data_IF_843346508955
#
_entry.id   IF_843346508955
#
_cell.length_a   1.000
_cell.length_b   1.000
_cell.length_c   1.000
_cell.angle_alpha   90.00
_cell.angle_beta   90.00
_cell.angle_gamma   90.00
#
_symmetry.space_group_name_H-M   'P 1'
#
loop_
_entity.id
_entity.type
_entity.pdbx_description
1 polymer ?
2 non-polymer ?
3 non-polymer ?
4 water ?
#
# COMPACT_ATOMS: atom_id res chain seq x y z
N UNK A 1 -25.06 -3.67 -13.73
CA UNK A 1 -25.33 -2.95 -14.98
C UNK A 1 -24.17 -2.11 -15.49
N UNK A 2 -23.56 -2.56 -16.59
CA UNK A 2 -22.50 -1.77 -17.20
C UNK A 2 -23.12 -0.76 -18.17
N UNK A 3 -22.60 0.46 -18.14
CA UNK A 3 -22.92 1.44 -19.16
C UNK A 3 -21.85 1.50 -20.26
N UNK A 4 -20.66 0.97 -19.99
CA UNK A 4 -19.57 0.87 -20.95
C UNK A 4 -18.79 -0.40 -20.66
N UNK A 5 -18.34 -1.08 -21.72
CA UNK A 5 -17.52 -2.27 -21.53
C UNK A 5 -16.06 -1.89 -21.37
N UNK A 6 -15.29 -2.84 -20.85
CA UNK A 6 -13.85 -2.64 -20.73
C UNK A 6 -13.22 -2.33 -22.09
N UNK A 7 -13.65 -3.04 -23.14
CA UNK A 7 -13.11 -2.76 -24.48
C UNK A 7 -13.43 -1.34 -24.94
N UNK A 8 -14.63 -0.84 -24.61
CA UNK A 8 -14.96 0.53 -24.97
C UNK A 8 -14.10 1.53 -24.24
N UNK A 9 -13.77 1.26 -22.98
CA UNK A 9 -12.91 2.17 -22.21
C UNK A 9 -11.50 2.20 -22.81
N UNK A 10 -10.93 1.03 -23.02
CA UNK A 10 -9.60 0.96 -23.63
C UNK A 10 -9.60 1.65 -24.99
N UNK A 11 -10.68 1.48 -25.77
CA UNK A 11 -10.75 2.14 -27.08
C UNK A 11 -10.80 3.66 -26.94
N UNK A 12 -11.57 4.16 -25.96
CA UNK A 12 -11.59 5.60 -25.75
C UNK A 12 -10.18 6.13 -25.47
N UNK A 13 -9.44 5.42 -24.61
CA UNK A 13 -8.10 5.87 -24.23
C UNK A 13 -7.13 5.76 -25.41
N UNK A 14 -7.09 4.59 -26.05
CA UNK A 14 -6.08 4.38 -27.10
C UNK A 14 -6.39 5.16 -28.37
N UNK A 15 -7.67 5.29 -28.74
CA UNK A 15 -7.98 6.10 -29.92
C UNK A 15 -7.58 7.54 -29.70
N UNK A 16 -7.80 8.06 -28.48
CA UNK A 16 -7.32 9.40 -28.20
C UNK A 16 -5.82 9.48 -28.36
N UNK A 17 -5.09 8.51 -27.80
CA UNK A 17 -3.62 8.53 -27.86
C UNK A 17 -3.10 8.40 -29.29
N UNK A 18 -3.68 7.48 -30.08
CA UNK A 18 -3.26 7.30 -31.47
C UNK A 18 -3.40 8.60 -32.26
N UNK A 19 -4.54 9.29 -32.10
CA UNK A 19 -4.78 10.47 -32.91
C UNK A 19 -3.87 11.64 -32.56
N UNK A 20 -3.26 11.65 -31.36
CA UNK A 20 -2.56 12.84 -30.87
C UNK A 20 -1.07 12.72 -31.11
N UNK A 21 -0.54 13.69 -31.86
CA UNK A 21 0.88 13.70 -32.23
C UNK A 21 1.77 13.78 -31.01
N UNK A 22 1.30 14.47 -29.96
CA UNK A 22 2.12 14.66 -28.76
C UNK A 22 2.37 13.36 -28.00
N UNK A 23 1.52 12.36 -28.14
CA UNK A 23 1.64 11.15 -27.32
C UNK A 23 2.38 10.08 -28.09
N UNK A 24 3.54 9.64 -27.57
CA UNK A 24 4.35 8.65 -28.28
C UNK A 24 4.34 7.27 -27.66
N UNK A 25 4.17 7.14 -26.34
CA UNK A 25 4.12 5.85 -25.67
C UNK A 25 2.95 5.89 -24.69
N UNK A 26 2.26 4.76 -24.55
CA UNK A 26 1.20 4.56 -23.57
C UNK A 26 1.55 3.31 -22.79
N UNK A 27 1.49 3.38 -21.47
CA UNK A 27 1.55 2.16 -20.67
C UNK A 27 0.34 2.03 -19.74
N UNK A 28 0.14 0.81 -19.27
CA UNK A 28 -0.84 0.44 -18.26
C UNK A 28 -0.11 0.04 -16.99
N UNK A 29 -0.63 0.46 -15.84
CA UNK A 29 0.01 0.19 -14.56
C UNK A 29 -1.00 -0.47 -13.65
N UNK A 30 -0.54 -1.01 -12.53
CA UNK A 30 -1.50 -1.36 -11.47
C UNK A 30 -2.13 -2.72 -11.66
N UNK A 31 -3.28 -2.92 -10.99
CA UNK A 31 -3.78 -4.28 -10.85
C UNK A 31 -4.26 -4.87 -12.17
N UNK A 32 -4.62 -4.05 -13.17
CA UNK A 32 -5.04 -4.61 -14.45
C UNK A 32 -3.90 -5.30 -15.19
N UNK A 33 -2.64 -5.04 -14.81
CA UNK A 33 -1.51 -5.76 -15.39
C UNK A 33 -1.18 -7.05 -14.63
N UNK A 34 -1.87 -7.32 -13.52
CA UNK A 34 -1.49 -8.35 -12.54
C UNK A 34 -2.38 -9.57 -12.68
N UNK A 35 -1.86 -10.64 -13.28
CA UNK A 35 -2.69 -11.83 -13.48
C UNK A 35 -3.07 -12.52 -12.20
N UNK A 36 -2.54 -12.10 -11.06
CA UNK A 36 -2.92 -12.72 -9.80
C UNK A 36 -4.08 -12.02 -9.11
N UNK A 37 -4.58 -10.91 -9.67
CA UNK A 37 -5.73 -10.19 -9.10
C UNK A 37 -7.00 -10.68 -9.78
N UNK A 38 -8.01 -10.98 -8.98
CA UNK A 38 -9.31 -11.41 -9.53
C UNK A 38 -10.05 -10.16 -10.02
N UNK A 39 -10.46 -10.10 -11.29
CA UNK A 39 -11.05 -8.87 -11.82
C UNK A 39 -12.36 -8.55 -11.11
N UNK A 40 -12.62 -7.26 -10.91
CA UNK A 40 -13.89 -6.86 -10.31
C UNK A 40 -14.25 -5.47 -10.83
N UNK A 41 -15.28 -4.87 -10.23
CA UNK A 41 -15.80 -3.61 -10.74
C UNK A 41 -15.06 -2.39 -10.22
N UNK A 42 -14.05 -2.57 -9.39
CA UNK A 42 -13.37 -1.44 -8.76
C UNK A 42 -11.94 -1.26 -9.27
N UNK A 43 -11.56 -1.93 -10.34
CA UNK A 43 -10.19 -1.84 -10.82
C UNK A 43 -10.02 -0.55 -11.60
N UNK A 44 -9.17 0.34 -11.08
CA UNK A 44 -8.92 1.58 -11.79
C UNK A 44 -8.22 1.29 -13.12
N UNK A 45 -8.34 2.21 -14.08
CA UNK A 45 -7.50 2.20 -15.28
C UNK A 45 -6.33 3.17 -15.05
N UNK A 46 -5.16 2.62 -14.68
CA UNK A 46 -3.96 3.43 -14.41
C UNK A 46 -3.15 3.53 -15.70
N UNK A 47 -3.25 4.68 -16.37
CA UNK A 47 -2.73 4.88 -17.72
C UNK A 47 -1.66 5.97 -17.65
N UNK A 48 -0.56 5.77 -18.36
CA UNK A 48 0.50 6.77 -18.43
C UNK A 48 0.74 7.11 -19.90
N UNK A 49 0.75 8.41 -20.20
CA UNK A 49 1.08 8.93 -21.53
C UNK A 49 2.47 9.58 -21.47
N UNK A 50 3.36 9.19 -22.39
CA UNK A 50 4.65 9.87 -22.52
C UNK A 50 4.57 10.85 -23.69
N UNK A 51 4.85 12.12 -23.42
CA UNK A 51 4.44 13.17 -24.33
C UNK A 51 5.62 14.09 -24.68
N UNK A 52 5.50 14.75 -25.84
CA UNK A 52 6.51 15.69 -26.30
C UNK A 52 6.35 17.07 -25.68
N UNK A 53 5.13 17.45 -25.27
CA UNK A 53 4.86 18.81 -24.81
C UNK A 53 3.89 18.70 -23.63
N UNK A 54 4.44 18.78 -22.42
CA UNK A 54 3.63 18.70 -21.20
C UNK A 54 2.70 19.90 -21.07
N UNK A 55 3.26 21.10 -21.23
CA UNK A 55 2.52 22.31 -20.89
C UNK A 55 1.27 22.47 -21.74
N UNK A 56 1.30 21.95 -22.98
CA UNK A 56 0.12 22.08 -23.82
C UNK A 56 -1.07 21.28 -23.29
N UNK A 57 -0.81 20.26 -22.46
CA UNK A 57 -1.91 19.54 -21.83
C UNK A 57 -2.42 20.27 -20.59
N UNK A 58 -1.50 20.81 -19.78
CA UNK A 58 -1.86 21.44 -18.51
C UNK A 58 -2.64 22.73 -18.70
N UNK A 59 -2.51 23.40 -19.84
CA UNK A 59 -3.15 24.70 -20.05
C UNK A 59 -4.67 24.63 -19.93
N UNK A 60 -5.29 23.55 -20.36
CA UNK A 60 -6.73 23.49 -20.43
C UNK A 60 -7.19 22.06 -20.14
N UNK A 61 -8.39 21.93 -19.56
CA UNK A 61 -8.96 20.64 -19.22
C UNK A 61 -9.94 20.11 -20.26
N UNK A 62 -10.21 20.88 -21.32
CA UNK A 62 -11.27 20.50 -22.27
C UNK A 62 -11.01 19.13 -22.87
N UNK A 63 -9.74 18.81 -23.15
CA UNK A 63 -9.42 17.56 -23.80
C UNK A 63 -9.86 16.35 -22.99
N UNK A 64 -9.98 16.49 -21.66
CA UNK A 64 -10.42 15.37 -20.83
C UNK A 64 -11.87 14.99 -21.08
N UNK A 65 -12.67 15.85 -21.72
CA UNK A 65 -14.09 15.54 -21.88
C UNK A 65 -14.32 14.26 -22.66
N UNK A 66 -13.35 13.81 -23.47
CA UNK A 66 -13.53 12.55 -24.18
C UNK A 66 -13.72 11.35 -23.24
N UNK A 67 -13.28 11.46 -21.98
CA UNK A 67 -13.37 10.29 -21.11
C UNK A 67 -14.73 10.12 -20.45
N UNK A 68 -15.58 11.14 -20.49
CA UNK A 68 -16.92 11.06 -19.94
C UNK A 68 -17.16 12.14 -18.90
N UNK A 69 -18.41 12.19 -18.44
CA UNK A 69 -18.77 13.14 -17.39
C UNK A 69 -18.23 12.64 -16.05
N UNK A 70 -17.68 13.55 -15.25
CA UNK A 70 -16.97 13.17 -14.03
C UNK A 70 -17.80 13.46 -12.79
N UNK A 71 -17.67 12.58 -11.79
CA UNK A 71 -18.17 12.89 -10.46
C UNK A 71 -17.19 13.74 -9.67
N UNK A 72 -15.89 13.47 -9.82
CA UNK A 72 -14.88 14.21 -9.08
C UNK A 72 -13.58 14.03 -9.84
N UNK A 73 -12.72 15.03 -9.77
CA UNK A 73 -11.36 14.76 -10.23
C UNK A 73 -10.37 15.52 -9.36
N UNK A 74 -9.21 14.91 -9.18
CA UNK A 74 -8.10 15.54 -8.47
C UNK A 74 -6.93 15.69 -9.42
N UNK A 75 -6.19 16.80 -9.29
CA UNK A 75 -4.95 17.04 -10.02
C UNK A 75 -3.85 17.16 -8.98
N UNK A 76 -3.29 16.04 -8.52
CA UNK A 76 -2.49 16.07 -7.28
C UNK A 76 -1.15 16.74 -7.43
N UNK A 77 -0.64 16.90 -8.64
CA UNK A 77 0.62 17.63 -8.81
C UNK A 77 0.37 19.11 -9.06
N UNK A 78 -0.85 19.58 -8.81
CA UNK A 78 -1.22 20.96 -9.08
C UNK A 78 -2.12 21.47 -7.95
N UNK A 79 -1.82 21.11 -6.72
CA UNK A 79 -2.58 21.66 -5.60
C UNK A 79 -1.70 22.54 -4.73
N UNK A 80 -2.37 23.34 -3.91
CA UNK A 80 -1.68 24.25 -3.00
C UNK A 80 -1.42 23.61 -1.65
N UNK A 81 -2.39 22.84 -1.14
CA UNK A 81 -2.27 22.26 0.18
C UNK A 81 -1.31 21.08 0.22
N UNK A 82 -1.11 20.40 -0.90
CA UNK A 82 -0.34 19.18 -0.95
C UNK A 82 0.83 19.33 -1.93
N UNK A 83 2.05 19.02 -1.52
CA UNK A 83 3.18 19.11 -2.45
C UNK A 83 3.19 17.94 -3.44
N UNK A 84 3.97 18.10 -4.51
CA UNK A 84 4.14 17.03 -5.49
C UNK A 84 4.88 15.86 -4.86
N UNK A 85 4.35 14.66 -5.03
CA UNK A 85 5.01 13.45 -4.55
C UNK A 85 5.17 12.39 -5.63
N UNK A 86 4.73 12.66 -6.85
CA UNK A 86 4.96 11.81 -8.00
C UNK A 86 5.58 12.65 -9.09
N UNK A 87 6.26 12.01 -10.03
CA UNK A 87 6.75 12.81 -11.14
C UNK A 87 5.65 13.01 -12.17
N UNK A 88 5.83 14.01 -13.02
CA UNK A 88 4.87 14.28 -14.08
C UNK A 88 3.64 15.01 -13.58
N UNK A 89 2.50 14.77 -14.24
CA UNK A 89 1.28 15.50 -13.96
C UNK A 89 0.12 14.54 -14.13
N UNK A 90 -0.71 14.36 -13.09
CA UNK A 90 -1.74 13.34 -13.18
C UNK A 90 -3.15 13.91 -12.94
N UNK A 91 -4.12 13.12 -13.39
CA UNK A 91 -5.55 13.40 -13.30
C UNK A 91 -6.20 12.17 -12.73
N UNK A 92 -6.75 12.26 -11.52
CA UNK A 92 -7.45 11.14 -10.90
C UNK A 92 -8.94 11.41 -11.08
N UNK A 93 -9.62 10.60 -11.89
CA UNK A 93 -11.00 10.87 -12.27
C UNK A 93 -11.93 9.70 -11.95
N UNK A 94 -13.05 10.03 -11.33
CA UNK A 94 -14.13 9.08 -11.12
C UNK A 94 -15.29 9.54 -12.00
N UNK A 95 -15.82 8.63 -12.82
CA UNK A 95 -16.82 9.02 -13.80
C UNK A 95 -18.24 8.70 -13.34
N UNK A 96 -19.20 9.30 -14.06
CA UNK A 96 -20.63 9.15 -13.79
C UNK A 96 -21.08 7.70 -13.64
N UNK A 97 -20.43 6.77 -14.33
CA UNK A 97 -20.82 5.37 -14.28
C UNK A 97 -19.94 4.54 -13.34
N UNK A 98 -19.13 5.19 -12.50
CA UNK A 98 -18.32 4.49 -11.51
C UNK A 98 -16.96 4.03 -12.01
N UNK A 99 -16.69 4.20 -13.30
CA UNK A 99 -15.38 3.90 -13.85
C UNK A 99 -14.36 4.90 -13.28
N UNK A 100 -13.14 4.43 -13.02
CA UNK A 100 -12.06 5.28 -12.54
C UNK A 100 -10.87 5.24 -13.51
N UNK A 101 -10.37 6.41 -13.91
CA UNK A 101 -9.14 6.49 -14.71
C UNK A 101 -8.16 7.40 -13.97
N UNK A 102 -6.97 6.87 -13.66
CA UNK A 102 -5.87 7.67 -13.10
C UNK A 102 -4.87 7.84 -14.23
N UNK A 103 -4.85 9.02 -14.84
CA UNK A 103 -4.06 9.32 -16.03
C UNK A 103 -2.83 10.13 -15.66
N UNK A 104 -1.64 9.62 -15.98
CA UNK A 104 -0.37 10.31 -15.72
C UNK A 104 0.27 10.76 -17.02
N UNK A 105 0.68 12.02 -17.08
CA UNK A 105 1.48 12.55 -18.19
C UNK A 105 2.93 12.61 -17.75
N UNK A 106 3.81 12.04 -18.56
CA UNK A 106 5.27 12.11 -18.27
C UNK A 106 6.01 12.59 -19.52
N UNK A 107 7.09 13.37 -19.35
CA UNK A 107 7.92 13.76 -20.48
C UNK A 107 8.61 12.51 -21.08
N UNK A 108 8.75 12.49 -22.40
CA UNK A 108 9.41 11.35 -23.11
C UNK A 108 10.78 11.03 -22.51
N UNK A 109 11.51 12.04 -22.04
CA UNK A 109 12.89 11.84 -21.51
C UNK A 109 12.89 10.86 -20.34
N UNK A 110 11.79 10.80 -19.60
CA UNK A 110 11.74 9.93 -18.39
C UNK A 110 11.69 8.44 -18.76
N UNK A 111 11.40 8.13 -20.03
CA UNK A 111 11.30 6.72 -20.46
C UNK A 111 12.64 6.00 -20.21
N UNK A 112 13.72 6.75 -20.09
CA UNK A 112 15.07 6.14 -19.87
C UNK A 112 15.06 5.31 -18.57
N UNK A 113 14.38 5.79 -17.53
CA UNK A 113 14.41 5.08 -16.26
C UNK A 113 13.04 4.63 -15.75
N UNK A 114 11.97 5.01 -16.44
CA UNK A 114 10.61 4.68 -16.00
C UNK A 114 10.44 3.22 -15.64
N UNK A 115 10.99 2.30 -16.44
CA UNK A 115 10.68 0.89 -16.22
C UNK A 115 11.36 0.33 -14.98
N UNK A 116 12.35 1.03 -14.44
CA UNK A 116 12.93 0.65 -13.16
C UNK A 116 12.06 1.00 -11.97
N UNK A 117 10.99 1.77 -12.15
CA UNK A 117 10.21 2.23 -11.01
C UNK A 117 9.29 1.16 -10.45
N UNK A 118 8.78 0.25 -11.29
CA UNK A 118 7.74 -0.72 -10.93
C UNK A 118 7.70 -1.79 -12.02
N UNK A 119 7.48 -3.02 -11.61
CA UNK A 119 7.37 -4.11 -12.58
C UNK A 119 5.94 -4.42 -13.00
N UNK A 120 4.92 -3.84 -12.37
CA UNK A 120 3.54 -4.07 -12.80
C UNK A 120 3.17 -3.03 -13.85
N UNK A 121 3.75 -3.22 -15.02
CA UNK A 121 3.67 -2.26 -16.13
C UNK A 121 3.50 -3.06 -17.40
N UNK A 122 2.59 -2.61 -18.27
CA UNK A 122 2.37 -3.22 -19.57
C UNK A 122 2.40 -2.14 -20.64
N UNK A 123 3.18 -2.37 -21.68
CA UNK A 123 3.24 -1.42 -22.78
C UNK A 123 1.98 -1.58 -23.64
N UNK A 124 1.26 -0.50 -23.88
CA UNK A 124 0.07 -0.54 -24.72
C UNK A 124 0.30 0.01 -26.13
N UNK A 125 1.20 0.97 -26.29
CA UNK A 125 1.41 1.61 -27.58
C UNK A 125 2.80 2.24 -27.60
N UNK A 126 3.50 2.13 -28.75
CA UNK A 126 4.87 2.65 -28.83
C UNK A 126 5.08 3.06 -30.30
N UNK A 127 4.67 4.30 -30.61
CA UNK A 127 4.56 4.78 -32.00
C UNK A 127 5.90 4.73 -32.74
N UNK A 128 7.00 4.93 -32.03
CA UNK A 128 8.33 5.02 -32.63
C UNK A 128 9.24 3.86 -32.25
N UNK A 129 8.70 2.81 -31.61
CA UNK A 129 9.47 1.61 -31.24
C UNK A 129 10.63 1.95 -30.30
N UNK A 130 10.37 2.84 -29.32
CA UNK A 130 11.41 3.24 -28.37
C UNK A 130 11.80 2.13 -27.40
N UNK A 131 10.90 1.19 -27.14
CA UNK A 131 11.11 0.18 -26.09
C UNK A 131 11.56 -1.12 -26.76
N UNK A 132 12.89 -1.37 -26.75
CA UNK A 132 13.42 -2.47 -27.53
C UNK A 132 13.32 -3.81 -26.78
N UNK A 133 13.44 -3.80 -25.45
CA UNK A 133 13.23 -5.00 -24.62
C UNK A 133 11.91 -4.81 -23.87
N UNK A 134 10.86 -5.50 -24.32
CA UNK A 134 9.50 -5.27 -23.82
C UNK A 134 9.31 -6.01 -22.49
N UNK A 135 8.93 -5.34 -21.41
CA UNK A 135 8.83 -6.02 -20.12
C UNK A 135 7.57 -6.86 -19.98
N UNK A 136 7.66 -7.87 -19.13
CA UNK A 136 6.55 -8.76 -18.80
C UNK A 136 6.10 -8.43 -17.38
N UNK A 137 4.86 -8.02 -17.16
CA UNK A 137 4.46 -7.58 -15.82
C UNK A 137 4.59 -8.69 -14.82
N UNK A 138 4.94 -8.32 -13.59
CA UNK A 138 5.02 -9.31 -12.51
C UNK A 138 4.86 -8.58 -11.19
N UNK A 139 4.26 -9.27 -10.24
CA UNK A 139 4.14 -8.76 -8.89
C UNK A 139 5.26 -9.25 -7.97
N UNK A 140 6.37 -9.75 -8.54
CA UNK A 140 7.37 -10.41 -7.72
C UNK A 140 8.03 -9.48 -6.71
N UNK A 141 8.12 -8.18 -6.98
CA UNK A 141 8.70 -7.29 -5.96
C UNK A 141 7.84 -7.17 -4.71
N UNK A 142 6.62 -7.71 -4.72
CA UNK A 142 5.69 -7.61 -3.60
C UNK A 142 5.58 -8.90 -2.81
N UNK A 143 6.43 -9.90 -3.08
CA UNK A 143 6.36 -11.14 -2.31
C UNK A 143 6.89 -10.93 -0.90
N UNK A 144 6.61 -11.89 -0.02
CA UNK A 144 7.05 -11.76 1.36
C UNK A 144 8.57 -11.87 1.41
N UNK A 145 9.19 -11.02 2.22
CA UNK A 145 10.64 -11.06 2.40
C UNK A 145 11.00 -12.04 3.51
N UNK A 146 12.10 -12.73 3.34
CA UNK A 146 12.66 -13.54 4.42
C UNK A 146 13.45 -12.61 5.35
N UNK A 147 13.19 -12.63 6.67
CA UNK A 147 13.99 -11.79 7.58
C UNK A 147 15.39 -12.35 7.75
N UNK A 148 16.27 -11.50 8.25
CA UNK A 148 17.57 -11.89 8.75
C UNK A 148 17.53 -11.76 10.26
N UNK A 149 18.53 -12.34 10.95
CA UNK A 149 18.56 -12.19 12.39
C UNK A 149 18.53 -10.71 12.78
N UNK A 150 19.23 -9.85 12.03
CA UNK A 150 19.26 -8.43 12.35
C UNK A 150 17.91 -7.75 12.09
N UNK A 151 17.28 -8.01 10.93
CA UNK A 151 16.01 -7.34 10.69
C UNK A 151 14.92 -7.85 11.61
N UNK A 152 15.01 -9.12 12.04
CA UNK A 152 14.07 -9.62 13.04
C UNK A 152 14.21 -8.84 14.35
N UNK A 153 15.45 -8.66 14.82
CA UNK A 153 15.67 -7.85 16.02
C UNK A 153 15.19 -6.43 15.83
N UNK A 154 15.44 -5.83 14.65
CA UNK A 154 14.99 -4.46 14.36
C UNK A 154 13.47 -4.34 14.49
N UNK A 155 12.74 -5.31 13.96
CA UNK A 155 11.27 -5.27 14.02
C UNK A 155 10.78 -5.35 15.46
N UNK A 156 11.33 -6.27 16.23
CA UNK A 156 11.03 -6.37 17.65
C UNK A 156 11.37 -5.08 18.39
N UNK A 157 12.53 -4.50 18.07
CA UNK A 157 12.96 -3.26 18.71
C UNK A 157 11.96 -2.14 18.45
N UNK A 158 11.56 -1.96 17.19
CA UNK A 158 10.62 -0.88 16.86
C UNK A 158 9.24 -1.15 17.46
N UNK A 159 8.78 -2.40 17.45
CA UNK A 159 7.49 -2.70 18.09
C UNK A 159 7.51 -2.30 19.58
N UNK A 160 8.46 -2.84 20.33
CA UNK A 160 8.43 -2.67 21.78
C UNK A 160 8.81 -1.25 22.18
N UNK A 161 9.75 -0.62 21.47
CA UNK A 161 10.01 0.80 21.76
C UNK A 161 8.78 1.68 21.54
N UNK A 162 8.06 1.48 20.45
CA UNK A 162 6.92 2.35 20.18
C UNK A 162 5.73 2.05 21.08
N UNK A 163 5.60 0.82 21.58
CA UNK A 163 4.64 0.53 22.65
C UNK A 163 4.75 1.58 23.77
N UNK A 164 5.97 1.98 24.16
CA UNK A 164 6.12 2.96 25.24
C UNK A 164 5.51 4.32 24.87
N UNK A 165 5.43 4.66 23.58
CA UNK A 165 4.76 5.89 23.18
C UNK A 165 3.24 5.80 23.28
N UNK A 166 2.68 4.61 23.06
CA UNK A 166 1.22 4.47 23.25
C UNK A 166 0.92 4.64 24.75
N UNK A 167 1.76 4.03 25.59
CA UNK A 167 1.57 4.14 27.07
C UNK A 167 1.60 5.62 27.45
N UNK A 168 2.59 6.35 26.98
CA UNK A 168 2.72 7.79 27.31
C UNK A 168 1.43 8.51 26.93
N UNK A 169 0.92 8.27 25.71
CA UNK A 169 -0.28 8.98 25.30
C UNK A 169 -1.49 8.63 26.15
N UNK A 170 -1.64 7.36 26.51
CA UNK A 170 -2.78 6.96 27.33
C UNK A 170 -2.65 7.53 28.74
N UNK A 171 -1.45 7.51 29.32
CA UNK A 171 -1.31 8.00 30.69
C UNK A 171 -1.46 9.53 30.79
N UNK A 172 -1.09 10.25 29.73
CA UNK A 172 -1.24 11.69 29.69
C UNK A 172 -2.64 12.17 29.33
N UNK A 173 -3.60 11.28 29.12
CA UNK A 173 -4.90 11.65 28.56
C UNK A 173 -4.74 12.41 27.25
N UNK A 174 -3.83 11.90 26.41
CA UNK A 174 -3.66 12.34 25.03
C UNK A 174 -3.97 11.22 24.03
N UNK A 175 -5.22 10.76 24.01
CA UNK A 175 -5.55 9.53 23.30
C UNK A 175 -5.23 9.63 21.81
N UNK A 176 -5.36 10.79 21.18
CA UNK A 176 -5.08 10.82 19.73
C UNK A 176 -3.60 10.52 19.43
N UNK A 177 -2.70 11.00 20.28
CA UNK A 177 -1.29 10.63 20.18
C UNK A 177 -1.10 9.12 20.31
N UNK A 178 -1.75 8.52 21.31
CA UNK A 178 -1.63 7.07 21.49
C UNK A 178 -2.22 6.31 20.29
N UNK A 179 -3.38 6.73 19.79
CA UNK A 179 -4.01 6.04 18.65
C UNK A 179 -3.11 6.09 17.42
N UNK A 180 -2.53 7.27 17.12
CA UNK A 180 -1.73 7.40 15.91
C UNK A 180 -0.48 6.52 15.98
N UNK A 181 0.17 6.43 17.15
CA UNK A 181 1.36 5.60 17.25
C UNK A 181 1.01 4.12 17.15
N UNK A 182 -0.16 3.73 17.63
CA UNK A 182 -0.58 2.33 17.48
C UNK A 182 -0.91 2.04 16.03
N UNK A 183 -1.68 2.94 15.38
CA UNK A 183 -2.04 2.72 13.97
C UNK A 183 -0.82 2.77 13.05
N UNK A 184 0.04 3.77 13.21
CA UNK A 184 1.07 4.02 12.20
C UNK A 184 2.27 3.14 12.38
N UNK A 185 2.54 2.67 13.61
CA UNK A 185 3.80 2.00 13.87
C UNK A 185 3.61 0.67 14.57
N UNK A 186 3.01 0.67 15.75
CA UNK A 186 2.94 -0.56 16.56
C UNK A 186 2.25 -1.68 15.78
N UNK A 187 1.05 -1.42 15.27
CA UNK A 187 0.35 -2.51 14.58
C UNK A 187 1.00 -2.82 13.23
N UNK A 188 1.60 -1.84 12.56
CA UNK A 188 2.37 -2.12 11.34
C UNK A 188 3.53 -3.09 11.57
N UNK A 189 4.24 -2.97 12.69
CA UNK A 189 5.30 -3.93 12.95
C UNK A 189 4.73 -5.30 13.30
N UNK A 190 3.57 -5.31 13.96
CA UNK A 190 2.88 -6.58 14.19
C UNK A 190 2.53 -7.25 12.87
N UNK A 191 1.96 -6.47 11.94
CA UNK A 191 1.60 -7.05 10.63
C UNK A 191 2.84 -7.51 9.87
N UNK A 192 3.94 -6.78 9.97
CA UNK A 192 5.19 -7.24 9.37
C UNK A 192 5.63 -8.59 9.93
N UNK A 193 5.68 -8.72 11.27
CA UNK A 193 6.02 -10.00 11.88
C UNK A 193 5.06 -11.11 11.45
N UNK A 194 3.76 -10.80 11.32
CA UNK A 194 2.83 -11.81 10.81
C UNK A 194 3.15 -12.18 9.37
N UNK A 195 3.55 -11.21 8.53
CA UNK A 195 3.91 -11.57 7.16
C UNK A 195 5.11 -12.55 7.14
N UNK A 196 6.07 -12.37 8.07
CA UNK A 196 7.20 -13.31 8.14
C UNK A 196 6.74 -14.70 8.57
N UNK A 197 5.82 -14.77 9.52
CA UNK A 197 5.21 -16.04 9.89
C UNK A 197 4.54 -16.70 8.69
N UNK A 198 3.79 -15.92 7.89
CA UNK A 198 3.17 -16.50 6.70
C UNK A 198 4.24 -17.04 5.76
N UNK A 199 5.33 -16.29 5.58
CA UNK A 199 6.41 -16.77 4.72
C UNK A 199 6.97 -18.11 5.16
N UNK A 200 7.19 -18.27 6.46
CA UNK A 200 7.68 -19.54 7.00
C UNK A 200 6.69 -20.67 6.71
N UNK A 201 5.41 -20.40 6.97
CA UNK A 201 4.39 -21.43 6.84
C UNK A 201 4.07 -21.77 5.38
N UNK A 202 3.95 -20.77 4.52
CA UNK A 202 3.39 -20.99 3.20
C UNK A 202 4.33 -20.64 2.04
N UNK A 203 5.45 -19.95 2.27
CA UNK A 203 6.45 -19.74 1.24
C UNK A 203 6.54 -18.28 0.80
N UNK A 204 7.43 -18.05 -0.16
CA UNK A 204 7.88 -16.71 -0.53
C UNK A 204 7.58 -16.37 -1.98
N UNK A 205 6.48 -16.87 -2.51
CA UNK A 205 6.19 -16.76 -3.94
C UNK A 205 4.88 -16.03 -4.22
N UNK A 206 4.38 -15.25 -3.27
CA UNK A 206 3.10 -14.58 -3.49
C UNK A 206 3.07 -13.29 -2.68
N UNK A 207 2.16 -12.38 -3.06
CA UNK A 207 2.00 -11.10 -2.39
C UNK A 207 0.82 -11.10 -1.42
N UNK A 208 1.00 -10.44 -0.28
CA UNK A 208 -0.11 -10.16 0.61
C UNK A 208 -0.89 -8.91 0.21
N UNK A 209 -0.47 -8.20 -0.84
CA UNK A 209 -1.21 -7.07 -1.38
C UNK A 209 -0.94 -5.78 -0.63
N UNK A 210 -1.31 -4.66 -1.27
CA UNK A 210 -1.16 -3.35 -0.64
C UNK A 210 -1.96 -3.29 0.65
N UNK A 211 -1.36 -2.70 1.69
CA UNK A 211 -2.00 -2.59 3.01
C UNK A 211 -2.26 -3.99 3.60
N UNK A 212 -1.46 -5.00 3.18
CA UNK A 212 -1.67 -6.40 3.57
C UNK A 212 -3.10 -6.84 3.30
N UNK A 213 -3.73 -6.29 2.28
CA UNK A 213 -5.16 -6.47 2.15
C UNK A 213 -5.58 -7.92 1.87
N UNK A 214 -4.67 -8.78 1.38
CA UNK A 214 -4.97 -10.20 1.15
C UNK A 214 -4.63 -11.10 2.35
N UNK A 215 -4.24 -10.51 3.48
CA UNK A 215 -3.79 -11.31 4.62
C UNK A 215 -4.82 -12.34 5.08
N UNK A 216 -6.13 -12.03 4.97
CA UNK A 216 -7.14 -12.92 5.54
C UNK A 216 -7.08 -14.32 4.92
N UNK A 217 -6.65 -14.41 3.68
CA UNK A 217 -6.56 -15.70 2.98
C UNK A 217 -5.49 -16.61 3.57
N UNK A 218 -4.50 -16.03 4.23
CA UNK A 218 -3.29 -16.79 4.63
C UNK A 218 -3.10 -16.97 6.14
N UNK A 219 -4.06 -16.52 6.94
CA UNK A 219 -3.97 -16.76 8.40
C UNK A 219 -5.27 -17.40 8.91
N UNK A 220 -5.19 -17.99 10.10
CA UNK A 220 -6.36 -18.65 10.71
C UNK A 220 -7.49 -17.67 10.94
N UNK A 221 -8.75 -18.09 10.76
CA UNK A 221 -9.87 -17.22 11.18
C UNK A 221 -9.74 -16.78 12.62
N UNK A 222 -9.16 -17.63 13.47
CA UNK A 222 -8.92 -17.29 14.88
C UNK A 222 -7.99 -16.09 15.00
N UNK A 223 -6.86 -16.11 14.29
CA UNK A 223 -5.93 -14.97 14.37
C UNK A 223 -6.51 -13.73 13.68
N UNK A 224 -7.18 -13.89 12.55
CA UNK A 224 -7.85 -12.76 11.86
C UNK A 224 -8.81 -12.01 12.80
N UNK A 225 -9.64 -12.75 13.53
CA UNK A 225 -10.60 -12.12 14.48
C UNK A 225 -9.86 -11.25 15.50
N UNK A 226 -8.77 -11.77 16.03
CA UNK A 226 -7.99 -11.02 17.04
C UNK A 226 -7.40 -9.76 16.39
N UNK A 227 -6.85 -9.92 15.19
CA UNK A 227 -6.31 -8.72 14.53
C UNK A 227 -7.38 -7.66 14.39
N UNK A 228 -8.56 -8.06 13.89
CA UNK A 228 -9.62 -7.06 13.73
C UNK A 228 -10.05 -6.47 15.05
N UNK A 229 -10.01 -7.26 16.13
CA UNK A 229 -10.39 -6.73 17.44
C UNK A 229 -9.47 -5.60 17.90
N UNK A 230 -8.22 -5.55 17.40
CA UNK A 230 -7.33 -4.48 17.81
C UNK A 230 -7.74 -3.13 17.22
N UNK A 231 -8.65 -3.10 16.26
CA UNK A 231 -9.01 -1.84 15.62
C UNK A 231 -10.20 -1.15 16.29
N UNK A 232 -10.58 -1.61 17.48
CA UNK A 232 -11.63 -0.91 18.29
C UNK A 232 -10.85 -0.04 19.28
N UNK A 233 -10.76 1.27 19.00
CA UNK A 233 -9.85 2.14 19.79
C UNK A 233 -10.52 3.42 20.31
N UNK A 234 -11.86 3.50 20.32
CA UNK A 234 -12.53 4.78 20.65
C UNK A 234 -12.69 5.14 22.12
N UNK A 235 -11.78 4.72 22.98
CA UNK A 235 -11.83 5.10 24.39
C UNK A 235 -10.54 4.67 25.04
N UNK A 236 -10.26 5.21 26.24
CA UNK A 236 -9.02 4.80 26.92
C UNK A 236 -9.07 3.33 27.28
N UNK A 237 -10.22 2.87 27.77
CA UNK A 237 -10.38 1.45 28.10
C UNK A 237 -10.18 0.57 26.87
N UNK A 238 -10.78 0.94 25.74
CA UNK A 238 -10.57 0.16 24.52
C UNK A 238 -9.12 0.19 24.06
N UNK A 239 -8.45 1.34 24.19
CA UNK A 239 -7.05 1.42 23.76
C UNK A 239 -6.13 0.56 24.62
N UNK A 240 -6.33 0.52 25.93
CA UNK A 240 -5.47 -0.39 26.76
C UNK A 240 -5.69 -1.84 26.29
N UNK A 241 -6.95 -2.19 26.02
CA UNK A 241 -7.26 -3.58 25.59
C UNK A 241 -6.57 -3.87 24.26
N UNK A 242 -6.76 -2.97 23.31
CA UNK A 242 -6.09 -3.14 21.99
C UNK A 242 -4.55 -3.27 22.10
N UNK A 243 -3.99 -2.39 22.93
CA UNK A 243 -2.53 -2.44 23.09
C UNK A 243 -2.10 -3.77 23.69
N UNK A 244 -2.78 -4.21 24.75
CA UNK A 244 -2.44 -5.50 25.36
C UNK A 244 -2.68 -6.67 24.43
N UNK A 245 -3.73 -6.61 23.61
CA UNK A 245 -3.93 -7.67 22.63
C UNK A 245 -2.82 -7.67 21.56
N UNK A 246 -2.45 -6.48 21.08
CA UNK A 246 -1.37 -6.35 20.12
C UNK A 246 -0.09 -6.98 20.68
N UNK A 247 0.21 -6.70 21.94
CA UNK A 247 1.43 -7.25 22.59
C UNK A 247 1.36 -8.78 22.65
N UNK A 248 0.21 -9.32 23.03
CA UNK A 248 0.03 -10.77 23.12
C UNK A 248 0.20 -11.45 21.77
N UNK A 249 -0.41 -10.88 20.74
CA UNK A 249 -0.22 -11.46 19.41
C UNK A 249 1.25 -11.38 19.02
N UNK A 250 1.87 -10.22 19.25
CA UNK A 250 3.28 -10.08 18.85
C UNK A 250 4.17 -11.09 19.56
N UNK A 251 3.94 -11.33 20.86
CA UNK A 251 4.75 -12.32 21.57
C UNK A 251 4.63 -13.67 20.89
N UNK A 252 3.39 -14.09 20.64
CA UNK A 252 3.16 -15.42 20.07
C UNK A 252 3.80 -15.56 18.70
N UNK A 253 3.63 -14.55 17.84
CA UNK A 253 4.09 -14.66 16.46
C UNK A 253 5.60 -14.47 16.38
N UNK A 254 6.17 -13.53 17.16
CA UNK A 254 7.62 -13.36 17.07
C UNK A 254 8.36 -14.55 17.68
N UNK A 255 7.79 -15.16 18.71
CA UNK A 255 8.37 -16.39 19.25
C UNK A 255 8.38 -17.49 18.20
N UNK A 256 7.32 -17.61 17.40
CA UNK A 256 7.30 -18.67 16.39
C UNK A 256 8.34 -18.39 15.32
N UNK A 257 8.43 -17.14 14.86
CA UNK A 257 9.43 -16.80 13.84
C UNK A 257 10.83 -17.09 14.37
N UNK A 258 11.11 -16.68 15.61
CA UNK A 258 12.45 -16.89 16.16
C UNK A 258 12.77 -18.38 16.27
N UNK A 259 11.81 -19.18 16.72
CA UNK A 259 12.14 -20.58 16.93
C UNK A 259 12.27 -21.30 15.59
N UNK A 260 11.50 -20.88 14.57
CA UNK A 260 11.61 -21.52 13.26
C UNK A 260 12.90 -21.16 12.54
N UNK A 261 13.39 -19.93 12.73
CA UNK A 261 14.59 -19.46 12.04
C UNK A 261 15.84 -19.49 12.92
N UNK A 262 15.71 -19.98 14.17
CA UNK A 262 16.80 -20.11 15.14
C UNK A 262 17.44 -18.75 15.47
N UNK A 263 16.59 -17.74 15.66
CA UNK A 263 17.05 -16.45 16.17
C UNK A 263 16.93 -16.39 17.69
N UNK A 264 17.74 -15.54 18.31
CA UNK A 264 17.54 -15.20 19.71
C UNK A 264 16.25 -14.45 19.92
N UNK A 265 15.47 -14.84 20.94
CA UNK A 265 14.31 -14.05 21.35
C UNK A 265 14.79 -12.89 22.22
N UNK A 266 14.60 -11.63 21.81
CA UNK A 266 15.20 -10.51 22.55
C UNK A 266 14.48 -10.22 23.87
N UNK A 267 15.15 -9.44 24.74
CA UNK A 267 14.62 -9.10 26.05
C UNK A 267 13.64 -7.95 26.03
N UNK A 268 13.33 -7.39 24.85
CA UNK A 268 12.41 -6.26 24.79
C UNK A 268 11.05 -6.59 25.40
N UNK A 269 10.51 -7.76 25.06
CA UNK A 269 9.22 -8.20 25.58
C UNK A 269 9.19 -8.17 27.11
N UNK A 270 10.13 -8.86 27.73
CA UNK A 270 10.18 -8.91 29.19
C UNK A 270 10.26 -7.50 29.78
N UNK A 271 11.20 -6.68 29.29
CA UNK A 271 11.45 -5.37 29.92
C UNK A 271 10.28 -4.41 29.69
N UNK A 272 9.79 -4.32 28.46
CA UNK A 272 8.72 -3.36 28.20
C UNK A 272 7.39 -3.85 28.72
N UNK A 273 7.14 -5.17 28.71
CA UNK A 273 5.88 -5.65 29.28
C UNK A 273 5.75 -5.25 30.75
N UNK A 274 6.85 -5.39 31.51
CA UNK A 274 6.82 -4.95 32.91
C UNK A 274 6.62 -3.44 33.02
N UNK A 275 7.32 -2.67 32.17
CA UNK A 275 7.13 -1.21 32.15
C UNK A 275 5.68 -0.85 31.92
N UNK A 276 5.02 -1.49 30.95
CA UNK A 276 3.62 -1.20 30.68
C UNK A 276 2.76 -1.44 31.92
N UNK A 277 2.93 -2.60 32.54
CA UNK A 277 2.12 -2.93 33.72
C UNK A 277 2.31 -1.89 34.82
N UNK A 278 3.58 -1.51 35.09
CA UNK A 278 3.85 -0.51 36.15
C UNK A 278 3.22 0.84 35.82
N UNK A 279 3.33 1.29 34.57
CA UNK A 279 2.77 2.60 34.22
C UNK A 279 1.25 2.58 34.32
N UNK A 280 0.61 1.52 33.80
CA UNK A 280 -0.84 1.40 33.90
C UNK A 280 -1.30 1.45 35.36
N UNK A 281 -0.60 0.74 36.25
CA UNK A 281 -0.98 0.78 37.66
C UNK A 281 -0.78 2.17 38.26
N UNK A 282 0.33 2.84 37.90
CA UNK A 282 0.62 4.14 38.47
C UNK A 282 -0.45 5.17 38.17
N UNK A 283 -1.10 5.08 37.00
CA UNK A 283 -2.09 6.09 36.60
C UNK A 283 -3.52 5.59 36.75
N UNK A 284 -3.71 4.39 37.28
CA UNK A 284 -5.05 3.83 37.51
C UNK A 284 -5.49 4.10 38.95
X LIG B 1 -1.64 5.87 -8.49
X LIG B 1 -3.14 8.92 -4.39
X LIG B 1 -2.44 12.06 -4.01
X LIG B 1 -0.08 3.56 -10.84
X LIG B 1 -6.51 10.14 -3.63
X LIG B 1 -0.83 10.38 -7.76
X LIG B 1 -0.46 11.52 -7.21
X LIG B 1 -5.44 7.31 -2.13
X LIG B 1 -0.82 7.07 -8.03
X LIG B 1 -3.97 10.15 -4.04
X LIG B 1 -2.31 13.25 -3.13
X LIG B 1 -1.72 8.12 -7.41
X LIG B 1 -5.15 9.61 -3.17
X LIG B 1 -1.46 12.92 -1.91
X LIG B 1 -2.50 7.53 -6.23
X LIG B 1 -5.01 8.09 -3.32
X LIG B 1 -0.13 12.30 -2.33
X LIG B 1 -3.35 6.36 -6.72
X LIG B 1 -0.40 11.10 -3.25
X LIG B 1 -2.46 5.28 -7.34
X LIG B 1 0.87 10.49 -3.79
X LIG B 1 -0.64 4.67 -10.38
X LIG B 1 -3.66 15.19 -2.50
X LIG B 1 -0.78 4.85 -9.08
X LIG B 1 -3.62 13.77 -2.73
X LIG B 1 -0.97 9.30 -7.00
X LIG B 1 -1.06 5.58 -11.24
X LIG B 1 -1.07 10.31 -9.06
X LIG B 1 -3.20 11.09 -3.30
X LIG B 1 -0.09 7.62 -9.13
X LIG B 1 -4.98 9.97 -1.80
X LIG B 1 -1.22 14.07 -1.10
X LIG B 1 -3.37 8.57 -5.72
X LIG B 1 -3.62 7.90 -3.53
X LIG B 1 0.55 11.83 -1.17
X LIG B 1 -4.10 5.82 -5.64
X LIG B 1 -1.18 11.54 -4.37
X LIG B 1 -3.20 4.16 -7.78
X LIG B 1 0.59 9.40 -4.65
X LIG B 1 -7.55 9.52 -2.89
X LIG B 1 -6.38 11.51 -3.97
X LIG C 1 -6.93 -1.39 -7.75
X LIG C 1 -7.19 -1.08 -6.29
X LIG C 1 -5.42 -1.36 -7.99
X LIG C 1 -7.60 -0.33 -8.61
X LIG C 1 -7.46 -2.77 -8.05
#
# INVERSE_FOLDING_TARGET
>A
MKMRTEKQIYDTILNFAKADDRIRVVTLEGSRTNINIIPDDFQDYDITFFVTDMQSFINSDEWLNVFGERLIMQKPEDMELFPKEEKGYSYLMLFWDGVKIDLTLLPLEVLDEYFTWDKLVKLLLDKDNRVTNIPVPTDEDYYIEHPTARSFDDCCNEFWNTVTYVVKGLCRKEILFAIDHLNNIVRMELLRMISWKVGIEQGYSFSLGKNYKFLERYISPELWKKILATYNMGSYTEMWKSLELCMGIFRMVSKEVAQCLNYLYPDYDKNISNYVIRQKEKYQRDPNSSSVDKLAAALEHHHHHH
>B hetero
1 5I0 C11 C12 C13 NB1 CG2 CD1 NE1 CH2 C21 C22 C23 C31 C32 C33 C41 C42 C43 C51 C53 C61 C63 CA1 CI3 N11 N23 N31 NC1 NF1 O13 O21 O32 O33 O41 O42 O43 O51 O53 O61 O63 OG2A OG2B
>C hetero
1 PO4 P O1 O2 O3 O4
#
